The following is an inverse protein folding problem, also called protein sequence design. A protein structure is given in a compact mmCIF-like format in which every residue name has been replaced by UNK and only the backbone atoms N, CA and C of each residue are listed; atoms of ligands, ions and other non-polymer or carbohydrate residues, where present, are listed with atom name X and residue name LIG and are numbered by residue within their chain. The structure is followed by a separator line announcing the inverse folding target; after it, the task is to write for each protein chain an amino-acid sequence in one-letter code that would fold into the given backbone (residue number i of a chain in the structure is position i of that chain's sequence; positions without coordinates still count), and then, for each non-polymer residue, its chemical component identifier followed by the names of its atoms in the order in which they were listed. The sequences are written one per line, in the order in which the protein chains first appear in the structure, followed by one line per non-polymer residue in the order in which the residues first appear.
data_IF_420422165823
#
_entry.id   IF_420422165823
#
_cell.length_a   1.000
_cell.length_b   1.000
_cell.length_c   1.000
_cell.angle_alpha   90.00
_cell.angle_beta   90.00
_cell.angle_gamma   90.00
#
_symmetry.space_group_name_H-M   'P 1'
#
loop_
_entity.id
_entity.type
_entity.pdbx_description
1 polymer ?
#
# COMPACT_ATOMS: atom_id res chain seq x y z
N UNK A 1 4.00 -8.26 13.29
CA UNK A 1 3.84 -7.90 11.61
C UNK A 1 4.28 -6.86 11.51
N UNK A 2 5.34 -6.26 10.55
CA UNK A 2 5.66 -4.98 10.41
C UNK A 2 6.29 -5.11 8.83
N UNK A 3 5.77 -3.70 8.58
CA UNK A 3 6.48 -3.64 6.61
C UNK A 3 6.41 -2.36 6.92
N UNK A 4 7.30 -2.18 5.64
CA UNK A 4 7.78 -0.99 5.20
C UNK A 4 6.87 0.06 4.41
N UNK A 5 7.18 1.05 5.03
CA UNK A 5 6.03 2.77 3.84
C UNK A 5 5.58 1.84 2.83
N UNK A 6 6.11 2.00 1.77
CA UNK A 6 5.81 1.54 0.28
C UNK A 6 4.97 0.70 0.26
N UNK A 7 5.04 -0.43 1.28
CA UNK A 7 4.12 -1.65 1.35
C UNK A 7 2.88 -1.31 2.21
N UNK A 8 2.94 -0.46 3.01
CA UNK A 8 1.88 0.22 3.44
C UNK A 8 0.87 1.16 2.79
N UNK A 9 1.80 1.59 1.48
CA UNK A 9 0.75 2.72 0.87
C UNK A 9 -0.09 1.95 -0.31
N UNK A 10 1.09 0.64 -0.71
CA UNK A 10 0.53 -0.15 -1.80
C UNK A 10 -0.48 -0.58 -1.48
N UNK A 11 -0.22 -1.56 -0.17
CA UNK A 11 -1.71 -2.15 0.45
C UNK A 11 -2.98 -1.73 0.63
N UNK A 12 -3.07 -0.41 0.70
CA UNK A 12 -4.08 0.74 1.30
C UNK A 12 -4.57 1.40 -0.96
N UNK A 13 -3.51 1.21 -1.72
CA UNK A 13 -4.01 1.56 -2.97
C UNK A 13 -4.63 -0.12 -3.52
N UNK A 14 -4.05 -0.91 -2.95
CA UNK A 14 -4.78 -2.52 -3.81
C UNK A 14 -6.29 -2.45 -3.23
N UNK A 15 -6.70 -2.16 -2.04
CA UNK A 15 -7.70 -1.90 -1.28
C UNK A 15 -8.87 -1.01 -2.03
N UNK A 16 -8.20 0.09 -2.30
CA UNK A 16 -8.60 1.22 -3.02
C UNK A 16 -8.99 1.07 -4.51
N UNK A 17 -8.37 -0.21 -4.91
CA UNK A 17 -8.75 -0.66 -6.34
C UNK A 17 -9.51 -1.91 -6.60
N UNK A 18 -9.65 -2.67 -5.24
CA UNK A 18 -10.16 -3.56 -5.02
C UNK A 18 -9.75 -4.79 -5.70
N UNK A 19 -8.41 -4.70 -5.72
CA UNK A 19 -7.44 -5.76 -6.14
C UNK A 19 -7.69 -6.55 -4.99
N UNK A 20 -6.82 -8.11 -4.75
CA UNK A 20 -6.36 -8.48 -3.79
C UNK A 20 -5.13 -8.55 -2.82
N UNK A 21 -3.99 -7.65 -4.06
CA UNK A 21 -3.11 -7.50 -3.76
C UNK A 21 -2.02 -6.35 -4.69
N UNK A 22 -1.36 -5.66 -4.71
CA UNK A 22 -0.43 -5.05 -5.72
C UNK A 22 1.17 -5.64 -5.26
N UNK A 23 1.82 -5.47 -6.61
CA UNK A 23 3.20 -6.19 -6.92
C UNK A 23 3.91 -4.85 -5.95
N UNK A 24 4.93 -5.35 -5.17
CA UNK A 24 5.86 -3.74 -4.82
C UNK A 24 7.25 -4.66 -4.63
N UNK A 25 8.17 -4.01 -4.58
CA UNK A 25 9.64 -4.05 -4.69
C UNK A 25 10.26 -4.04 -3.34
N UNK A 26 9.52 -2.94 -2.41
CA UNK A 26 10.08 -3.27 -0.86
C UNK A 26 10.07 -4.33 -0.05
N UNK A 27 10.45 -4.07 0.89
CA UNK A 27 10.43 -5.71 1.56
C UNK A 27 11.34 -6.83 1.09
N UNK A 28 11.63 -6.72 0.01
CA UNK A 28 13.07 -7.73 -0.64
C UNK A 28 14.21 -7.45 -0.11
N UNK A 29 14.80 -8.31 0.04
CA UNK A 29 15.88 -7.67 0.84
C UNK A 29 16.19 -7.37 2.42
N UNK A 30 15.63 -7.54 2.68
CA UNK A 30 14.77 -7.29 4.43
C UNK A 30 14.51 -7.62 5.30
N UNK A 31 14.21 -7.94 6.28
CA UNK A 31 13.61 -8.70 7.48
C UNK A 31 12.05 -9.02 7.32
N UNK A 32 12.25 -8.11 6.65
CA UNK A 32 10.10 -8.00 6.39
C UNK A 32 9.46 -8.94 5.88
N UNK A 33 10.44 -10.43 5.27
CA UNK A 33 9.84 -11.79 4.58
C UNK A 33 9.79 -12.57 5.86
N UNK A 34 10.79 -12.39 6.83
CA UNK A 34 11.19 -13.18 7.96
C UNK A 34 9.91 -12.87 9.03
N UNK A 35 9.42 -11.45 9.46
CA UNK A 35 8.59 -11.14 10.53
C UNK A 35 7.22 -11.05 10.09
N UNK A 36 6.85 -11.20 8.96
CA UNK A 36 5.82 -11.69 7.88
C UNK A 36 5.41 -12.98 7.09
N UNK A 37 5.83 -14.09 7.68
CA UNK A 37 6.00 -15.22 6.96
C UNK A 37 4.51 -15.47 6.25
N UNK A 38 3.57 -15.15 6.61
CA UNK A 38 2.21 -15.19 5.66
C UNK A 38 2.26 -14.04 4.43
N UNK A 39 3.28 -13.12 4.15
CA UNK A 39 3.66 -12.36 3.18
C UNK A 39 3.92 -13.21 1.84
N UNK A 40 3.53 -13.21 0.55
CA UNK A 40 4.05 -14.53 -0.77
C UNK A 40 4.42 -13.41 -1.60
N UNK A 41 5.30 -13.97 -3.05
CA UNK A 41 5.65 -13.08 -3.95
C UNK A 41 5.19 -13.52 -4.80
N UNK A 42 5.29 -12.51 -6.31
CA UNK A 42 4.51 -12.86 -7.58
C UNK A 42 5.98 -12.87 -8.56
N UNK A 43 5.71 -13.52 -9.86
CA UNK A 43 6.74 -13.31 -10.77
C UNK A 43 6.04 -12.63 -11.92
N UNK A 44 7.20 -11.73 -12.39
CA UNK A 44 6.25 -11.12 -13.69
C UNK A 44 6.11 -12.31 -14.81
N UNK A 45 4.91 -11.78 -15.45
CA UNK A 45 4.84 -12.82 -16.44
C UNK A 45 5.26 -12.37 -17.92
N UNK A 46 6.16 -11.15 -18.16
CA UNK A 46 6.65 -10.94 -19.21
C UNK A 46 8.42 -11.39 -18.95
N UNK A 47 8.96 -10.50 -20.16
CA UNK A 47 10.55 -11.28 -20.26
C UNK A 47 11.52 -10.84 -19.30
N UNK A 48 11.11 -10.27 -18.27
CA UNK A 48 11.97 -9.70 -17.51
C UNK A 48 12.08 -10.99 -16.47
N UNK A 49 11.26 -11.45 -16.24
CA UNK A 49 10.55 -12.41 -15.31
C UNK A 49 10.95 -12.14 -13.71
N UNK A 50 10.37 -10.35 -13.42
CA UNK A 50 11.29 -10.12 -11.87
C UNK A 50 10.55 -10.51 -11.13
N UNK A 51 10.79 -10.96 -9.84
CA UNK A 51 9.89 -11.36 -8.34
C UNK A 51 9.78 -10.26 -7.78
N UNK A 52 8.18 -9.51 -6.92
CA UNK A 52 7.96 -8.75 -6.01
C UNK A 52 7.22 -9.40 -5.13
N UNK A 53 6.89 -8.60 -3.69
CA UNK A 53 6.86 -8.85 -3.10
C UNK A 53 4.96 -9.03 -3.04
N UNK A 54 3.88 -9.57 -3.56
CA UNK A 54 2.34 -9.72 -3.76
C UNK A 54 1.88 -8.75 -2.05
N UNK A 55 1.89 -7.87 -2.16
CA UNK A 55 1.80 -6.94 -0.59
C UNK A 55 0.17 -6.92 -0.41
N UNK A 56 -0.69 -7.57 0.35
CA UNK A 56 -2.22 -7.83 0.13
C UNK A 56 -2.46 -6.89 0.54
N UNK A 57 -3.83 -6.39 0.01
CA UNK A 57 -4.87 -5.17 0.45
C UNK A 57 -5.11 -5.41 1.66
N UNK A 58 -4.89 -3.85 2.67
CA UNK A 58 -5.24 -2.98 3.41
C UNK A 58 -6.64 -2.62 3.58
N UNK A 59 -7.67 -3.63 3.79
CA UNK A 59 -9.30 -3.34 3.75
C UNK A 59 -9.14 -2.75 5.01
N UNK A 60 -9.80 -1.50 5.47
CA UNK A 60 -10.07 -0.87 6.54
C UNK A 60 -11.74 -0.91 6.57
N UNK A 61 -12.38 -0.96 7.93
CA UNK A 61 -13.62 -0.96 8.31
C UNK A 61 -14.58 0.28 8.03
N UNK A 62 -12.91 1.33 8.72
CA UNK A 62 -12.79 2.89 8.95
C UNK A 62 -12.02 3.35 8.88
N UNK A 63 -11.59 4.53 8.80
CA UNK A 63 -10.63 5.31 8.23
C UNK A 63 -10.62 6.70 8.56
N UNK A 64 -9.55 7.48 9.38
CA UNK A 64 -9.59 8.21 9.85
C UNK A 64 -8.82 9.24 9.65
N UNK A 65 -9.22 10.72 8.68
CA UNK A 65 -8.06 11.44 8.09
C UNK A 65 -8.56 12.70 8.43
N UNK A 66 -7.67 13.75 8.93
CA UNK A 66 -7.55 14.73 9.04
C UNK A 66 -6.99 15.69 8.27
N UNK A 67 -7.99 16.86 8.05
CA UNK A 67 -7.31 17.96 6.66
C UNK A 67 -7.55 19.62 6.99
N UNK A 68 -7.60 20.10 6.60
CA UNK A 68 -7.23 21.69 7.00
C UNK A 68 -8.45 22.36 6.61
N UNK A 69 -9.33 21.96 5.42
CA UNK A 69 -10.34 22.75 5.47
C UNK A 69 -11.46 21.28 5.25
N UNK A 70 -12.94 20.92 5.03
CA UNK A 70 -13.83 20.44 4.60
C UNK A 70 -15.14 21.18 4.50
N UNK A 71 -15.69 20.56 3.54
CA UNK A 71 -17.36 21.22 3.57
C UNK A 71 -18.43 19.90 3.82
N UNK A 72 -19.55 20.70 4.12
CA UNK A 72 -20.96 19.61 4.53
C UNK A 72 -21.04 18.93 3.62
N UNK A 73 -20.89 18.19 2.32
CA UNK A 73 -20.69 17.12 1.38
C UNK A 73 -19.54 16.10 1.65
N UNK A 74 -18.53 16.40 2.52
CA UNK A 74 -17.67 15.50 2.85
C UNK A 74 -16.21 15.79 1.87
N UNK A 75 -16.25 16.99 1.33
CA UNK A 75 -15.38 17.02 0.45
C UNK A 75 -14.05 17.70 1.67
N UNK A 76 -13.00 17.50 1.20
CA UNK A 76 -11.73 17.59 2.02
C UNK A 76 -10.47 18.30 1.49
N UNK A 77 -9.85 19.37 1.88
CA UNK A 77 -8.94 20.07 1.09
C UNK A 77 -7.60 19.68 2.53
N UNK A 78 -6.94 19.27 2.16
CA UNK A 78 -5.17 19.68 2.65
C UNK A 78 -3.90 21.16 2.24
N UNK A 79 -3.63 21.93 2.77
CA UNK A 79 -3.14 23.15 2.43
C UNK A 79 -1.74 23.05 2.40
N UNK A 80 -1.04 22.17 3.05
CA UNK A 80 0.45 22.09 3.00
C UNK A 80 0.81 21.67 1.18
N UNK A 81 1.81 21.51 0.76
CA UNK A 81 2.85 21.25 0.12
C UNK A 81 2.30 19.60 -0.02
N UNK A 82 2.10 19.36 -1.55
CA UNK A 82 1.83 18.11 -1.49
C UNK A 82 2.62 16.96 -0.66
N UNK A 83 1.92 16.27 0.26
CA UNK A 83 2.43 15.03 1.10
C UNK A 83 2.96 14.05 0.25
N UNK A 84 2.39 13.82 -0.92
CA UNK A 84 2.01 12.73 -1.64
C UNK A 84 2.92 12.62 -2.85
N UNK A 85 3.50 14.17 -3.52
CA UNK A 85 4.50 14.07 -4.93
C UNK A 85 5.09 15.57 -4.69
#
# INVERSE_FOLDING_TARGET
TEIDEAMFMWGLHAAANRLPFLPVRAGLGSDVMRVNPELRTVTSPYEDGEEFVAMPALRMDAALVHLNRADRLGNGQYLGPDPYF
#
